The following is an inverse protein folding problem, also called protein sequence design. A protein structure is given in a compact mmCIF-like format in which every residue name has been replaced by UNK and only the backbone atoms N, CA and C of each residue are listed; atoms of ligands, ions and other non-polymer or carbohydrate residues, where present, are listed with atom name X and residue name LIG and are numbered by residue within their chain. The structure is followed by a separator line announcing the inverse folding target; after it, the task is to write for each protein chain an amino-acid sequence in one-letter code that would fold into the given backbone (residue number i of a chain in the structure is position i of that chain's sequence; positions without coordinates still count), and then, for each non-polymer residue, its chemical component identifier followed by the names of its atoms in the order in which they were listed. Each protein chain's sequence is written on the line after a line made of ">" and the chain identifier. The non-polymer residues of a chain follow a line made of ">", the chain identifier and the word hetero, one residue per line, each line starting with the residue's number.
data_IF_384969204090
#
_entry.id   IF_384969204090
#
_cell.length_a   1.000
_cell.length_b   1.000
_cell.length_c   1.000
_cell.angle_alpha   90.00
_cell.angle_beta   90.00
_cell.angle_gamma   90.00
#
_symmetry.space_group_name_H-M   'P 1'
#
loop_
_entity.id
_entity.type
_entity.pdbx_description
1 polymer ?
#
# COMPACT_ATOMS: atom_id res chain seq x y z
N UNK A 1 -39.17 63.87 68.96
CA UNK A 1 -38.45 63.78 67.57
C UNK A 1 -39.30 62.57 66.75
N UNK A 2 -40.02 62.70 65.89
CA UNK A 2 -40.84 62.53 65.22
C UNK A 2 -40.09 62.04 63.61
N UNK A 3 -39.51 61.15 63.02
CA UNK A 3 -39.65 60.28 61.72
C UNK A 3 -40.41 59.13 61.69
N UNK A 4 -41.20 59.66 60.17
CA UNK A 4 -41.46 58.22 59.59
C UNK A 4 -40.69 57.82 58.56
N UNK A 5 -40.63 56.91 58.68
CA UNK A 5 -41.22 55.86 57.94
C UNK A 5 -41.19 55.79 56.50
N UNK A 6 -40.84 55.01 55.60
CA UNK A 6 -39.90 54.36 54.08
C UNK A 6 -39.99 52.55 54.24
N UNK A 7 -41.61 52.36 53.86
CA UNK A 7 -41.51 50.55 53.57
C UNK A 7 -40.68 50.35 52.16
N UNK A 8 -40.33 49.48 52.56
CA UNK A 8 -39.93 48.52 50.91
C UNK A 8 -41.44 47.39 50.97
N UNK A 9 -41.72 47.77 49.47
CA UNK A 9 -42.50 46.68 48.92
C UNK A 9 -41.88 45.11 49.04
N UNK A 10 -43.01 44.13 49.40
CA UNK A 10 -42.88 43.01 49.28
C UNK A 10 -42.85 42.43 47.94
N UNK A 11 -41.54 41.62 47.88
CA UNK A 11 -41.46 40.69 46.64
C UNK A 11 -42.44 39.71 46.26
N UNK A 12 -43.38 39.57 45.00
CA UNK A 12 -43.75 38.83 44.24
C UNK A 12 -43.78 37.44 44.48
N UNK A 13 -44.66 36.41 45.17
CA UNK A 13 -44.45 35.25 45.63
C UNK A 13 -44.52 34.17 43.96
N UNK A 14 -43.79 33.58 43.51
CA UNK A 14 -43.65 32.70 42.23
C UNK A 14 -45.37 31.78 42.10
N UNK A 15 -46.27 32.36 41.36
CA UNK A 15 -47.52 31.79 41.59
C UNK A 15 -47.39 30.03 41.37
N UNK A 16 -48.19 29.44 42.22
CA UNK A 16 -48.26 27.48 42.25
C UNK A 16 -48.50 27.32 41.00
N UNK A 17 -49.03 27.54 40.10
CA UNK A 17 -49.43 27.57 38.53
C UNK A 17 -47.66 26.71 37.95
N UNK A 18 -47.09 27.21 38.36
CA UNK A 18 -45.73 27.02 37.48
C UNK A 18 -44.88 25.80 38.42
N UNK A 19 -44.83 25.78 39.53
CA UNK A 19 -44.33 24.63 39.88
C UNK A 19 -45.08 23.48 39.89
N UNK A 20 -46.21 23.46 39.45
CA UNK A 20 -47.55 22.29 39.36
C UNK A 20 -47.01 21.62 37.81
N UNK A 21 -47.26 22.59 36.74
CA UNK A 21 -46.64 21.98 35.27
C UNK A 21 -45.23 21.84 35.50
N UNK A 22 -43.99 22.09 36.02
CA UNK A 22 -42.47 21.22 36.48
C UNK A 22 -43.08 20.08 36.49
N UNK A 23 -43.67 19.79 37.91
CA UNK A 23 -43.96 18.33 38.13
C UNK A 23 -44.73 17.66 37.09
N UNK A 24 -45.64 18.13 36.44
CA UNK A 24 -46.64 17.25 35.59
C UNK A 24 -45.70 17.00 34.60
N UNK A 25 -44.59 17.58 33.73
CA UNK A 25 -43.26 17.68 32.78
C UNK A 25 -42.83 16.54 33.50
N UNK A 26 -42.62 16.77 34.77
CA UNK A 26 -41.22 15.88 34.88
C UNK A 26 -42.05 14.35 35.13
N UNK A 27 -43.05 14.13 35.17
CA UNK A 27 -43.60 12.39 35.55
C UNK A 27 -44.30 12.35 33.94
N UNK A 28 -44.37 13.01 33.24
CA UNK A 28 -44.40 12.77 31.82
C UNK A 28 -43.34 12.52 30.93
N UNK A 29 -41.62 13.17 31.27
CA UNK A 29 -40.82 12.43 30.54
C UNK A 29 -40.31 11.33 31.47
N UNK A 30 -40.82 11.09 33.04
CA UNK A 30 -40.41 9.81 33.55
C UNK A 30 -41.07 8.41 32.72
N UNK A 31 -42.32 9.01 32.53
CA UNK A 31 -43.33 7.93 31.72
C UNK A 31 -43.02 7.46 30.49
N UNK A 32 -42.31 8.46 29.69
CA UNK A 32 -41.79 7.93 28.28
C UNK A 32 -40.39 7.33 28.49
N UNK A 33 -39.85 7.92 29.48
CA UNK A 33 -38.64 6.91 29.90
C UNK A 33 -38.82 5.59 29.82
N UNK A 34 -39.94 5.65 30.66
CA UNK A 34 -39.80 3.90 31.64
C UNK A 34 -40.95 2.97 30.50
N UNK A 35 -41.47 3.91 29.94
CA UNK A 35 -42.24 2.82 28.28
C UNK A 35 -41.05 2.80 27.05
N UNK A 36 -40.28 3.51 27.01
CA UNK A 36 -39.02 3.50 26.29
C UNK A 36 -38.14 2.06 26.38
N UNK A 37 -37.94 2.02 28.01
CA UNK A 37 -37.15 0.78 28.40
C UNK A 37 -37.55 -0.13 28.57
N UNK A 38 -38.90 0.20 28.94
CA UNK A 38 -39.85 -1.73 28.49
C UNK A 38 -40.04 -1.75 26.82
N UNK A 39 -40.35 -1.14 26.01
CA UNK A 39 -40.39 -1.56 24.70
C UNK A 39 -39.10 -1.64 24.10
N UNK A 40 -37.89 -1.43 24.28
CA UNK A 40 -36.51 -1.98 24.27
C UNK A 40 -36.38 -3.04 24.68
N UNK A 41 -36.60 -3.18 25.50
CA UNK A 41 -36.40 -4.60 26.91
C UNK A 41 -37.24 -5.96 26.25
N UNK A 42 -38.47 -5.49 25.62
CA UNK A 42 -39.22 -6.11 25.02
C UNK A 42 -38.84 -6.44 23.44
N UNK A 43 -38.40 -5.72 22.41
CA UNK A 43 -37.78 -6.32 21.60
C UNK A 43 -36.60 -6.97 21.46
N UNK A 44 -35.55 -6.90 22.75
CA UNK A 44 -34.30 -7.43 22.66
C UNK A 44 -35.25 -8.66 23.10
N UNK A 45 -35.81 -8.82 24.20
CA UNK A 45 -36.13 -10.69 24.83
C UNK A 45 -37.29 -11.36 23.36
N UNK A 46 -38.03 -10.17 21.98
CA UNK A 46 -38.46 -11.01 21.39
C UNK A 46 -37.56 -11.58 20.49
N UNK A 47 -36.35 -11.05 20.27
CA UNK A 47 -34.91 -11.52 19.26
C UNK A 47 -34.42 -12.37 20.11
N UNK A 48 -34.79 -12.67 21.33
CA UNK A 48 -33.95 -13.46 22.38
C UNK A 48 -34.86 -14.79 21.94
N UNK A 49 -35.78 -14.85 22.21
CA UNK A 49 -36.79 -15.79 21.78
C UNK A 49 -37.16 -16.47 20.38
N UNK A 50 -36.98 -15.18 19.60
CA UNK A 50 -36.95 -15.63 18.21
C UNK A 50 -35.55 -16.36 17.52
N UNK A 51 -34.79 -16.17 18.09
CA UNK A 51 -33.21 -16.60 18.08
C UNK A 51 -32.79 -17.50 18.55
N UNK A 52 -33.18 -17.93 20.07
CA UNK A 52 -33.12 -19.27 20.55
C UNK A 52 -34.18 -20.64 19.99
N UNK A 53 -35.09 -19.99 19.37
CA UNK A 53 -35.85 -21.08 18.37
C UNK A 53 -35.23 -21.39 16.91
N UNK A 54 -34.23 -20.48 16.64
CA UNK A 54 -33.98 -20.36 15.51
C UNK A 54 -32.59 -20.75 15.17
N UNK A 55 -32.08 -21.04 16.45
CA UNK A 55 -30.41 -21.00 16.26
C UNK A 55 -29.69 -22.29 15.83
N UNK A 56 -31.01 -22.65 14.39
CA UNK A 56 -30.08 -23.53 13.50
C UNK A 56 -28.80 -23.14 12.81
N UNK A 57 -27.39 -23.23 12.73
CA UNK A 57 -26.99 -22.39 11.85
C UNK A 57 -26.41 -22.72 10.52
N UNK A 58 -27.24 -22.20 9.37
CA UNK A 58 -27.61 -22.50 7.98
C UNK A 58 -26.12 -22.44 7.88
N UNK A 59 -25.54 -22.81 6.72
CA UNK A 59 -24.32 -23.43 5.97
C UNK A 59 -24.25 -21.79 4.91
N UNK A 60 -23.42 -20.97 4.62
CA UNK A 60 -23.45 -19.67 4.04
C UNK A 60 -22.34 -20.49 3.10
N UNK A 61 -21.24 -21.12 2.79
CA UNK A 61 -20.75 -21.77 2.21
C UNK A 61 -20.61 -23.19 1.42
N UNK A 62 -21.70 -23.25 0.65
CA UNK A 62 -22.25 -24.31 0.05
C UNK A 62 -21.73 -24.92 -1.30
N UNK A 63 -21.06 -23.78 -2.19
CA UNK A 63 -20.84 -24.51 -3.25
C UNK A 63 -20.48 -25.25 -3.27
N UNK A 64 -20.59 -26.18 -4.84
CA UNK A 64 -19.97 -27.40 -5.02
C UNK A 64 -18.23 -27.34 -5.21
N UNK A 65 -17.86 -26.26 -5.50
CA UNK A 65 -16.64 -26.13 -5.93
C UNK A 65 -15.55 -25.13 -5.19
N UNK A 66 -15.07 -25.96 -4.18
CA UNK A 66 -14.42 -25.21 -3.50
C UNK A 66 -13.13 -24.39 -3.89
N UNK A 67 -12.51 -23.97 -2.78
CA UNK A 67 -11.34 -23.02 -3.59
C UNK A 67 -10.22 -23.70 -4.05
N UNK A 68 -10.17 -25.04 -3.26
CA UNK A 68 -8.65 -25.66 -3.90
C UNK A 68 -9.42 -26.47 -5.21
N UNK A 69 -10.35 -26.43 -5.51
CA UNK A 69 -10.78 -27.12 -6.76
C UNK A 69 -10.91 -26.14 -7.79
N UNK A 70 -11.35 -25.56 -7.33
CA UNK A 70 -10.88 -23.80 -8.61
C UNK A 70 -9.35 -23.65 -8.95
N UNK A 71 -8.67 -23.66 -7.71
CA UNK A 71 -7.22 -23.49 -8.15
C UNK A 71 -6.88 -24.45 -8.83
N UNK A 72 -7.16 -26.21 -8.98
CA UNK A 72 -7.16 -26.92 -9.69
C UNK A 72 -7.38 -26.94 -11.29
N UNK A 73 -8.84 -26.59 -11.56
CA UNK A 73 -9.84 -26.21 -12.33
C UNK A 73 -8.58 -25.19 -13.37
N UNK A 74 -8.09 -24.01 -12.49
CA UNK A 74 -7.09 -23.28 -13.63
C UNK A 74 -6.37 -23.66 -13.60
N UNK A 75 -5.47 -24.57 -12.73
CA UNK A 75 -4.25 -25.09 -13.46
C UNK A 75 -4.82 -26.19 -14.62
N UNK A 76 -5.61 -26.96 -14.35
CA UNK A 76 -5.91 -28.07 -15.43
C UNK A 76 -6.55 -27.56 -16.79
N UNK A 77 -7.36 -26.54 -17.01
CA UNK A 77 -8.12 -25.62 -17.86
C UNK A 77 -6.89 -24.95 -19.03
N UNK A 78 -7.75 -24.29 -19.53
CA UNK A 78 -6.84 -23.18 -20.73
C UNK A 78 -5.72 -22.80 -20.09
N UNK A 79 -4.74 -22.45 -20.88
CA UNK A 79 -3.41 -22.22 -20.78
C UNK A 79 -3.29 -20.47 -19.95
N UNK A 80 -4.62 -19.84 -20.34
CA UNK A 80 -5.01 -18.32 -20.04
C UNK A 80 -6.03 -18.08 -18.73
N UNK A 81 -6.26 -18.76 -18.26
CA UNK A 81 -7.00 -19.19 -17.20
C UNK A 81 -6.75 -18.93 -16.26
N UNK A 82 -5.03 -19.41 -15.84
CA UNK A 82 -4.96 -18.66 -14.70
C UNK A 82 -3.91 -17.71 -14.46
N UNK A 83 -3.64 -16.95 -15.90
CA UNK A 83 -2.85 -15.56 -15.97
C UNK A 83 -3.60 -14.23 -16.05
N UNK A 84 -5.23 -15.27 -16.64
CA UNK A 84 -6.21 -14.08 -16.44
C UNK A 84 -6.99 -13.91 -15.13
N UNK A 85 -7.28 -14.77 -14.52
CA UNK A 85 -7.23 -14.23 -12.78
C UNK A 85 -6.35 -14.46 -12.01
N UNK A 86 -5.46 -14.70 -11.78
CA UNK A 86 -4.07 -14.44 -10.98
C UNK A 86 -3.08 -14.30 -11.63
N UNK A 87 -3.27 -13.37 -12.25
CA UNK A 87 -1.63 -12.47 -13.26
C UNK A 87 -0.09 -13.45 -13.21
N UNK A 88 -0.20 -14.72 -13.45
CA UNK A 88 0.35 -15.61 -13.66
C UNK A 88 0.45 -16.79 -14.49
N UNK A 89 0.94 -17.10 -15.31
CA UNK A 89 1.11 -18.69 -15.81
C UNK A 89 1.50 -19.78 -15.06
N UNK A 90 0.71 -20.60 -15.36
CA UNK A 90 1.08 -21.68 -14.98
C UNK A 90 2.05 -22.40 -14.10
N UNK A 91 3.20 -22.22 -15.03
CA UNK A 91 4.62 -22.56 -14.69
C UNK A 91 5.20 -21.48 -13.72
N UNK A 92 4.97 -20.56 -13.41
CA UNK A 92 5.35 -19.48 -12.26
C UNK A 92 4.91 -19.18 -11.41
N UNK A 93 3.20 -19.84 -11.28
CA UNK A 93 2.48 -20.47 -10.35
C UNK A 93 3.23 -21.54 -9.62
N UNK A 94 3.19 -22.83 -10.15
CA UNK A 94 4.16 -23.75 -9.65
C UNK A 94 5.50 -23.49 -9.11
N UNK A 95 6.57 -22.60 -9.52
CA UNK A 95 7.47 -22.28 -9.16
C UNK A 95 7.25 -21.33 -7.79
N UNK A 96 6.55 -20.17 -8.17
CA UNK A 96 5.95 -19.30 -6.64
C UNK A 96 5.87 -20.20 -5.98
N UNK A 97 4.95 -20.71 -5.81
CA UNK A 97 4.53 -21.69 -4.58
C UNK A 97 5.46 -22.73 -4.05
N UNK A 98 6.17 -23.03 -4.82
CA UNK A 98 7.66 -23.60 -4.18
C UNK A 98 8.34 -22.65 -3.53
N UNK A 99 8.75 -21.92 -4.18
CA UNK A 99 9.67 -20.86 -3.22
C UNK A 99 9.02 -20.00 -2.24
N UNK A 100 7.52 -20.04 -2.26
CA UNK A 100 7.19 -19.83 -1.18
C UNK A 100 7.07 -20.74 0.07
N UNK A 101 7.13 -21.74 -0.68
CA UNK A 101 6.70 -22.86 0.56
C UNK A 101 8.55 -23.08 1.12
N UNK A 102 9.31 -23.08 0.05
CA UNK A 102 11.29 -23.73 0.63
C UNK A 102 11.52 -22.11 1.56
N UNK A 103 11.69 -20.71 0.61
CA UNK A 103 12.34 -19.57 1.24
C UNK A 103 11.20 -19.19 2.17
N UNK A 104 10.38 -19.48 1.37
CA UNK A 104 9.35 -18.34 2.75
C UNK A 104 8.72 -18.83 3.75
N UNK A 105 9.40 -20.03 3.82
CA UNK A 105 8.39 -21.31 5.30
C UNK A 105 6.75 -21.37 5.02
N UNK A 106 6.03 -20.85 4.00
CA UNK A 106 4.61 -20.76 3.86
C UNK A 106 4.19 -22.36 4.15
N UNK A 107 3.15 -22.41 5.03
CA UNK A 107 2.86 -23.88 5.65
C UNK A 107 1.33 -24.15 5.36
N UNK A 108 0.54 -25.37 4.64
CA UNK A 108 -0.22 -25.17 4.84
C UNK A 108 -1.22 -25.36 5.92
N UNK A 109 -2.46 -24.94 6.27
CA UNK A 109 -3.31 -25.57 7.25
C UNK A 109 -4.17 -26.56 7.39
N UNK A 110 -4.92 -27.02 8.02
CA UNK A 110 -5.76 -27.94 8.41
C UNK A 110 -7.01 -28.17 7.30
N UNK A 111 -7.54 -27.45 6.61
CA UNK A 111 -8.36 -26.68 5.83
C UNK A 111 -8.23 -26.08 4.65
N UNK A 112 -7.13 -26.02 4.43
CA UNK A 112 -6.68 -24.46 3.64
C UNK A 112 -5.08 -24.78 3.18
N UNK A 113 -4.90 -25.85 1.60
CA UNK A 113 -3.78 -25.94 0.83
C UNK A 113 -2.79 -25.07 0.60
N UNK A 114 -1.90 -25.24 0.48
CA UNK A 114 -0.77 -23.63 -0.02
C UNK A 114 -1.01 -23.32 -1.84
N UNK A 115 -1.20 -24.29 -2.00
CA UNK A 115 -2.07 -23.85 -3.50
C UNK A 115 -3.49 -22.78 -3.51
N UNK A 116 -4.26 -22.97 -2.55
CA UNK A 116 -5.25 -22.24 -2.34
C UNK A 116 -5.08 -20.90 -1.66
N UNK A 117 -3.98 -20.81 -0.59
CA UNK A 117 -3.39 -19.52 0.02
C UNK A 117 -2.54 -18.31 -1.00
N UNK A 118 -2.00 -19.29 -1.66
CA UNK A 118 -1.10 -18.39 -2.99
C UNK A 118 -1.80 -18.09 -3.76
N UNK A 119 -3.10 -18.66 -4.26
CA UNK A 119 -4.12 -17.82 -5.41
C UNK A 119 -5.02 -16.82 -4.72
N UNK A 120 -5.74 -17.02 -3.32
CA UNK A 120 -6.12 -16.51 -2.91
C UNK A 120 -5.26 -15.28 -3.10
N UNK A 121 -3.88 -15.00 -2.41
CA UNK A 121 -3.64 -13.69 -2.67
C UNK A 121 -3.19 -13.49 -3.60
N UNK A 122 -2.85 -13.90 -5.31
CA UNK A 122 -3.06 -13.92 -6.20
C UNK A 122 -4.25 -12.88 -6.86
N UNK A 123 -4.93 -13.77 -6.77
CA UNK A 123 -6.13 -13.28 -6.89
C UNK A 123 -6.74 -11.76 -6.15
N UNK A 124 -6.50 -11.55 -5.17
CA UNK A 124 -6.74 -10.51 -4.52
C UNK A 124 -5.67 -9.39 -5.23
N UNK A 125 -5.02 -9.58 -5.32
CA UNK A 125 -3.50 -8.76 -5.96
C UNK A 125 -3.87 -8.46 -7.32
N UNK A 126 -4.41 -9.32 -7.99
CA UNK A 126 -4.85 -9.06 -9.51
C UNK A 126 -6.52 -8.22 -9.69
N UNK A 127 -7.33 -8.28 -8.84
CA UNK A 127 -8.30 -8.20 -9.25
C UNK A 127 -8.66 -7.13 -8.06
N UNK A 128 -8.37 -6.88 -7.33
CA UNK A 128 -8.35 -5.96 -6.17
C UNK A 128 -9.80 -5.41 -5.85
N UNK A 129 -11.03 -7.11 -5.65
CA UNK A 129 -12.23 -7.44 -4.93
C UNK A 129 -11.98 -7.05 -3.21
N UNK A 130 -12.74 -6.78 -2.55
CA UNK A 130 -13.25 -6.48 -1.51
C UNK A 130 -13.04 -8.31 -0.50
N UNK A 131 -12.78 -8.49 0.37
CA UNK A 131 -12.25 -9.61 1.21
C UNK A 131 -13.77 -10.31 1.47
N UNK A 132 -14.95 -10.28 0.89
CA UNK A 132 -16.01 -10.30 0.78
C UNK A 132 -16.94 -11.15 -0.53
N UNK A 133 -16.04 -10.60 -1.47
CA UNK A 133 -16.22 -11.23 -3.08
C UNK A 133 -15.28 -12.40 -3.03
N UNK A 134 -14.18 -12.17 -2.31
CA UNK A 134 -12.64 -13.42 -2.32
C UNK A 134 -13.21 -14.54 -1.22
N UNK A 135 -13.84 -14.08 -0.30
CA UNK A 135 -14.65 -15.20 0.58
C UNK A 135 -15.40 -16.18 -0.63
N UNK A 136 -16.39 -15.47 -1.12
CA UNK A 136 -17.51 -16.12 -1.73
C UNK A 136 -17.41 -16.79 -3.32
N UNK A 137 -16.16 -16.18 -3.74
CA UNK A 137 -15.20 -17.18 -4.41
C UNK A 137 -14.65 -18.56 -4.37
N UNK A 138 -13.75 -18.26 -2.91
CA UNK A 138 -13.02 -19.31 -2.52
C UNK A 138 -13.92 -20.13 -1.68
N UNK A 139 -14.85 -20.25 -1.31
CA UNK A 139 -16.02 -20.56 0.03
C UNK A 139 -15.22 -20.61 0.84
N UNK A 140 -14.71 -19.44 1.55
CA UNK A 140 -13.91 -19.36 2.83
C UNK A 140 -14.18 -18.11 3.43
N UNK A 141 -14.22 -18.43 4.73
CA UNK A 141 -14.91 -17.45 5.80
C UNK A 141 -13.72 -15.80 5.17
N UNK A 142 -14.45 -14.60 5.62
CA UNK A 142 -13.71 -13.86 5.99
C UNK A 142 -12.10 -13.54 6.47
N UNK A 143 -12.24 -14.21 8.09
CA UNK A 143 -11.15 -14.55 8.83
C UNK A 143 -9.68 -15.57 7.58
N UNK A 144 -10.01 -16.75 7.33
CA UNK A 144 -9.76 -17.78 6.24
C UNK A 144 -9.01 -16.37 5.19
N UNK A 145 -9.96 -16.33 4.39
CA UNK A 145 -9.12 -15.29 3.43
C UNK A 145 -8.43 -14.22 3.64
N UNK A 146 -8.59 -13.42 5.04
CA UNK A 146 -7.36 -12.24 5.57
C UNK A 146 -6.27 -12.88 6.07
N UNK A 147 -5.99 -13.90 6.44
CA UNK A 147 -5.23 -14.91 6.97
C UNK A 147 -4.39 -15.52 5.66
N UNK A 148 -5.06 -16.06 4.88
CA UNK A 148 -4.47 -16.26 3.50
C UNK A 148 -3.34 -15.16 3.38
N UNK A 149 -4.06 -13.97 3.22
CA UNK A 149 -3.39 -12.36 2.79
C UNK A 149 -2.31 -12.65 3.12
N UNK A 150 -2.39 -12.37 4.60
CA UNK A 150 -1.12 -12.32 5.31
C UNK A 150 0.27 -13.59 5.72
N UNK A 151 -0.54 -14.55 6.06
CA UNK A 151 0.46 -16.15 5.40
C UNK A 151 1.31 -15.64 4.04
N UNK A 152 1.09 -15.04 3.14
CA UNK A 152 1.75 -14.77 2.36
C UNK A 152 2.83 -13.53 2.28
N UNK A 153 1.96 -12.45 2.73
CA UNK A 153 2.94 -11.58 2.74
C UNK A 153 4.36 -11.61 4.09
N UNK A 154 4.03 -12.40 5.05
CA UNK A 154 4.90 -12.46 5.50
C UNK A 154 6.02 -13.65 5.24
N UNK A 155 5.39 -14.53 3.99
CA UNK A 155 6.74 -15.53 3.64
C UNK A 155 7.34 -14.67 2.21
N UNK A 156 6.25 -13.37 1.83
CA UNK A 156 7.72 -12.59 0.93
C UNK A 156 8.27 -11.58 1.47
N UNK A 157 7.53 -10.70 2.84
CA UNK A 157 8.86 -10.33 3.63
C UNK A 157 9.87 -10.84 4.32
N UNK A 158 10.16 -12.50 4.44
CA UNK A 158 10.74 -12.76 5.18
C UNK A 158 12.52 -12.62 4.02
N UNK A 159 13.10 -12.85 5.52
CA UNK A 159 14.63 -12.45 5.11
C UNK A 159 15.63 -13.25 3.78
N UNK A 160 14.77 -14.62 4.08
CA UNK A 160 15.72 -15.85 3.45
C UNK A 160 14.51 -15.09 1.97
N UNK A 161 13.23 -15.20 1.30
CA UNK A 161 12.86 -14.59 0.44
C UNK A 161 13.13 -13.69 -0.20
N UNK A 162 12.90 -12.59 0.97
CA UNK A 162 13.52 -11.37 0.24
C UNK A 162 14.75 -10.86 -0.64
N UNK A 163 16.18 -11.69 0.25
CA UNK A 163 17.56 -11.66 -0.17
C UNK A 163 17.43 -12.82 -1.29
N UNK A 164 17.00 -13.62 -1.49
CA UNK A 164 17.30 -14.12 -2.80
C UNK A 164 16.42 -13.16 -3.82
N UNK A 165 15.54 -12.58 -4.06
CA UNK A 165 15.05 -11.87 -4.90
C UNK A 165 14.95 -10.60 -5.41
N UNK A 166 15.32 -9.77 -4.13
CA UNK A 166 16.17 -8.52 -4.20
C UNK A 166 17.48 -8.34 -3.56
N UNK A 167 18.72 -8.67 -4.65
CA UNK A 167 19.89 -8.92 -4.82
C UNK A 167 20.04 -7.97 -5.58
N UNK A 168 21.08 -6.99 -4.86
CA UNK A 168 22.54 -6.21 -5.30
C UNK A 168 23.27 -6.70 -6.55
N UNK A 169 23.19 -5.66 -7.56
CA UNK A 169 23.75 -6.06 -9.13
C UNK A 169 25.08 -6.30 -8.54
N UNK A 170 26.01 -6.95 -9.17
CA UNK A 170 27.63 -6.73 -8.99
C UNK A 170 28.06 -5.66 -9.12
N UNK A 171 28.84 -4.96 -8.40
CA UNK A 171 29.49 -3.69 -8.89
C UNK A 171 30.65 -3.74 -10.15
N UNK A 172 30.99 -4.83 -10.27
CA UNK A 172 32.25 -5.25 -10.91
C UNK A 172 32.20 -5.59 -12.08
N UNK A 173 30.37 -5.57 -12.63
CA UNK A 173 29.94 -6.55 -13.99
C UNK A 173 29.21 -5.92 -14.23
N UNK A 174 29.52 -4.93 -15.56
CA UNK A 174 28.67 -3.97 -16.55
C UNK A 174 28.11 -4.79 -17.16
N UNK A 175 26.46 -4.29 -17.42
CA UNK A 175 25.30 -4.63 -17.49
C UNK A 175 25.45 -5.32 -19.34
N UNK A 176 25.14 -6.10 -19.52
CA UNK A 176 25.03 -5.94 -21.18
C UNK A 176 24.03 -5.56 -22.13
N UNK A 177 23.49 -4.79 -21.30
CA UNK A 177 22.53 -3.77 -22.29
C UNK A 177 23.40 -2.22 -22.34
N UNK A 178 24.48 -2.04 -21.52
CA UNK A 178 25.77 -1.16 -21.65
C UNK A 178 26.78 -1.65 -22.44
N UNK A 179 27.27 -2.57 -22.30
CA UNK A 179 28.23 -3.41 -22.75
C UNK A 179 28.12 -3.11 -24.46
N UNK A 180 27.09 -4.11 -24.53
CA UNK A 180 26.66 -3.91 -26.51
C UNK A 180 26.20 -2.08 -26.83
N UNK A 181 26.09 -1.70 -26.61
CA UNK A 181 25.89 -0.66 -26.80
C UNK A 181 26.92 0.30 -26.93
N UNK A 182 27.56 1.16 -28.01
CA UNK A 182 28.02 2.07 -27.85
C UNK A 182 27.74 3.55 -27.54
N UNK A 183 26.36 3.95 -27.84
CA UNK A 183 26.00 4.63 -26.99
C UNK A 183 26.06 5.09 -25.22
N UNK A 184 26.33 3.55 -25.00
CA UNK A 184 26.27 3.95 -23.24
C UNK A 184 27.51 3.23 -23.21
N UNK A 185 28.06 2.76 -23.69
CA UNK A 185 29.50 1.93 -23.04
C UNK A 185 30.85 3.15 -23.92
N UNK A 186 32.00 3.38 -22.94
CA UNK A 186 32.10 3.45 -21.59
C UNK A 186 31.24 4.19 -20.83
N UNK A 187 30.63 5.27 -21.19
CA UNK A 187 30.19 6.06 -20.44
C UNK A 187 29.08 6.39 -19.30
N UNK A 188 28.50 4.78 -19.06
CA UNK A 188 27.58 4.28 -18.51
C UNK A 188 28.15 3.05 -17.70
N UNK A 189 29.10 2.62 -18.45
CA UNK A 189 30.16 1.87 -17.65
C UNK A 189 29.60 1.22 -15.82
N UNK A 190 29.75 2.25 -14.98
CA UNK A 190 29.64 1.99 -13.87
C UNK A 190 28.24 1.94 -13.19
N UNK A 191 27.48 2.22 -13.99
CA UNK A 191 26.17 2.23 -13.34
C UNK A 191 25.34 0.97 -13.00
N UNK A 192 24.73 0.40 -12.21
CA UNK A 192 24.07 -0.45 -11.62
C UNK A 192 22.80 -0.83 -11.98
N UNK A 193 22.27 0.35 -12.27
CA UNK A 193 20.55 0.36 -12.43
C UNK A 193 20.16 1.84 -12.94
N UNK A 194 18.88 2.01 -12.43
CA UNK A 194 17.64 2.75 -12.45
C UNK A 194 17.37 3.31 -11.11
N UNK A 195 17.26 4.37 -11.00
CA UNK A 195 16.37 4.38 -9.79
C UNK A 195 15.31 5.24 -9.80
N UNK A 196 13.91 4.94 -9.12
CA UNK A 196 13.14 6.20 -9.06
C UNK A 196 12.01 6.12 -7.79
N UNK A 197 11.00 7.09 -7.79
CA UNK A 197 10.08 7.36 -6.83
C UNK A 197 8.82 6.64 -7.55
N UNK A 198 7.89 5.96 -7.28
CA UNK A 198 6.43 6.21 -7.46
C UNK A 198 5.67 5.60 -6.45
N UNK A 199 4.60 6.65 -6.51
CA UNK A 199 3.29 7.20 -5.63
C UNK A 199 2.30 5.78 -5.72
N UNK A 200 2.11 5.54 -4.72
CA UNK A 200 1.36 3.84 -3.95
C UNK A 200 0.04 4.56 -3.91
N UNK A 201 -1.22 4.42 -4.06
CA UNK A 201 -2.23 4.94 -3.12
C UNK A 201 -2.63 4.53 -2.10
N UNK A 202 -2.52 4.97 -1.27
CA UNK A 202 -2.90 4.50 0.22
C UNK A 202 -4.01 5.14 0.69
N UNK A 203 -4.72 4.76 1.98
CA UNK A 203 -6.14 4.91 3.19
C UNK A 203 -5.17 4.88 4.29
N UNK A 204 -4.47 5.65 4.95
CA UNK A 204 -4.24 5.71 6.60
C UNK A 204 -5.57 6.01 6.98
N UNK A 205 -5.50 5.56 8.62
CA UNK A 205 -6.16 6.34 9.65
C UNK A 205 -6.50 7.23 9.04
N UNK A 206 -8.03 7.91 9.38
CA UNK A 206 -8.17 9.69 9.65
C UNK A 206 -6.76 10.58 10.24
N UNK A 207 -6.50 9.95 11.52
CA UNK A 207 -5.65 10.73 12.45
C UNK A 207 -4.18 10.64 11.73
N UNK A 208 -3.50 9.72 10.73
CA UNK A 208 -2.24 9.65 9.78
C UNK A 208 -2.26 10.16 8.76
N UNK A 209 -3.40 10.95 8.07
CA UNK A 209 -3.73 11.01 6.90
C UNK A 209 -2.62 12.03 6.22
N UNK A 210 -1.83 12.56 7.30
CA UNK A 210 -1.41 14.27 7.03
C UNK A 210 0.08 14.13 6.05
N UNK A 211 0.95 13.23 6.62
CA UNK A 211 2.22 12.43 6.12
C UNK A 211 1.90 11.59 4.50
N UNK A 212 0.78 11.35 4.03
CA UNK A 212 0.15 10.58 2.97
C UNK A 212 -0.02 11.74 1.97
N UNK A 213 -0.26 12.85 1.89
CA UNK A 213 -1.02 13.78 1.34
C UNK A 213 0.25 14.21 -0.27
N UNK A 214 0.04 13.90 -1.30
CA UNK A 214 0.51 14.20 -2.33
C UNK A 214 0.23 15.52 -2.59
N UNK A 215 0.94 16.19 -3.84
CA UNK A 215 1.08 17.34 -4.12
C UNK A 215 -0.51 17.72 -5.05
N UNK A 216 -0.83 16.82 -5.36
CA UNK A 216 -2.88 16.63 -6.52
C UNK A 216 -3.73 15.98 -5.28
N UNK A 217 -3.47 16.34 -3.82
CA UNK A 217 -4.26 16.15 -2.43
C UNK A 217 -4.77 14.77 -2.84
N UNK A 218 -4.11 13.77 -3.49
CA UNK A 218 -4.75 11.99 -2.74
C UNK A 218 -4.41 11.61 -1.73
N UNK A 219 -4.28 10.95 -1.82
CA UNK A 219 -3.62 10.07 -0.22
C UNK A 219 -2.44 8.95 -0.78
N UNK A 220 -1.27 9.12 -0.58
CA UNK A 220 -0.45 7.69 -1.56
C UNK A 220 0.69 8.07 -0.22
N UNK A 221 1.62 6.60 -0.64
CA UNK A 221 2.47 6.33 0.11
C UNK A 221 3.85 6.31 -1.28
N UNK A 222 5.25 7.26 -1.18
CA UNK A 222 6.24 6.93 -1.85
C UNK A 222 6.91 5.93 -2.10
N UNK A 223 7.23 5.20 -2.83
CA UNK A 223 7.60 4.08 -2.68
C UNK A 223 8.80 4.32 -3.94
N UNK A 224 10.53 4.20 -3.41
CA UNK A 224 11.49 3.83 -3.73
C UNK A 224 11.89 2.86 -4.48
N UNK A 225 12.63 2.86 -5.62
CA UNK A 225 12.88 1.42 -5.77
C UNK A 225 14.26 1.47 -6.64
N UNK A 226 15.12 0.84 -7.31
CA UNK A 226 16.01 0.49 -7.96
C UNK A 226 15.93 -0.65 -8.94
N UNK A 227 16.13 -0.57 -10.03
CA UNK A 227 16.44 -2.04 -10.48
C UNK A 227 17.25 -1.97 -12.04
N UNK A 228 17.84 -3.25 -12.18
CA UNK A 228 18.82 -3.18 -13.40
C UNK A 228 17.63 -3.12 -14.54
N UNK A 229 18.65 -3.48 -15.42
CA UNK A 229 17.96 -3.58 -17.06
C UNK A 229 17.31 -4.81 -17.83
N UNK A 230 17.07 -5.87 -16.86
CA UNK A 230 16.34 -6.83 -17.06
C UNK A 230 15.04 -6.63 -16.52
N UNK A 231 14.77 -5.32 -15.56
CA UNK A 231 13.13 -5.22 -15.61
C UNK A 231 13.23 -5.92 -13.44
N UNK A 232 14.56 -6.49 -13.35
CA UNK A 232 14.55 -6.90 -11.90
C UNK A 232 14.96 -6.13 -10.70
N UNK A 233 13.90 -5.52 -9.67
CA UNK A 233 14.05 -4.69 -8.49
C UNK A 233 15.39 -5.13 -7.84
N UNK A 234 16.50 -4.95 -7.41
CA UNK A 234 17.28 -4.97 -6.54
C UNK A 234 16.89 -4.26 -5.20
N UNK A 235 16.15 -2.80 -5.03
CA UNK A 235 15.69 -2.31 -3.89
C UNK A 235 14.73 -1.81 -3.84
N UNK A 236 13.82 -2.29 -2.69
CA UNK A 236 12.63 -1.43 -2.56
C UNK A 236 12.88 -0.40 -1.14
N UNK A 237 12.09 0.33 -1.12
CA UNK A 237 12.01 1.11 0.24
C UNK A 237 10.58 2.18 0.25
N UNK A 238 10.08 2.19 1.73
CA UNK A 238 8.54 2.84 1.64
C UNK A 238 8.76 3.93 2.46
N UNK A 239 8.06 5.14 1.93
CA UNK A 239 7.61 6.76 2.71
C UNK A 239 8.83 6.91 2.43
N UNK A 240 9.65 7.17 1.73
CA UNK A 240 10.72 7.94 1.15
C UNK A 240 10.42 9.41 0.86
N UNK A 241 10.64 10.48 1.20
CA UNK A 241 10.31 12.07 0.83
C UNK A 241 11.00 12.52 -0.58
N UNK A 242 12.44 12.01 -0.50
CA UNK A 242 13.09 12.30 -1.66
C UNK A 242 14.23 12.02 -1.67
N UNK A 243 15.14 11.50 -2.75
CA UNK A 243 16.84 11.30 -2.74
C UNK A 243 17.51 12.37 -2.90
N UNK A 244 18.62 12.90 -1.68
CA UNK A 244 19.47 13.64 -1.44
C UNK A 244 20.08 13.40 -2.57
N UNK A 245 20.71 14.60 -3.37
CA UNK A 245 21.90 14.61 -4.35
C UNK A 245 22.89 13.96 -3.48
N UNK A 246 23.78 12.83 -4.04
CA UNK A 246 24.64 12.42 -3.62
C UNK A 246 25.30 11.64 -4.65
N UNK A 247 27.27 11.41 -4.48
CA UNK A 247 27.99 11.16 -5.30
C UNK A 247 27.68 9.94 -5.98
N UNK A 248 26.83 9.21 -5.36
CA UNK A 248 26.53 7.40 -6.28
C UNK A 248 25.23 7.71 -7.16
N UNK A 249 24.72 9.24 -7.32
CA UNK A 249 23.60 9.09 -8.36
C UNK A 249 23.68 9.92 -9.40
N UNK A 250 23.69 9.62 -10.94
CA UNK A 250 24.21 10.17 -11.61
C UNK A 250 23.04 11.34 -12.49
N UNK A 251 22.58 12.33 -12.40
CA UNK A 251 21.59 13.21 -12.63
C UNK A 251 22.00 14.04 -13.68
N UNK A 252 20.92 14.46 -14.58
CA UNK A 252 20.67 15.24 -15.64
C UNK A 252 21.56 16.23 -15.25
N UNK A 253 21.65 16.84 -16.53
CA UNK A 253 22.17 18.33 -16.18
C UNK A 253 20.80 19.28 -16.15
N UNK A 254 20.94 20.10 -15.01
CA UNK A 254 19.60 20.93 -14.92
C UNK A 254 19.67 22.61 -16.39
N UNK A 255 18.66 22.55 -16.15
CA UNK A 255 18.00 23.57 -17.53
C UNK A 255 18.20 23.32 -19.01
N UNK A 256 18.73 21.79 -19.11
CA UNK A 256 19.01 21.22 -20.08
C UNK A 256 18.05 20.11 -20.52
N UNK A 257 17.19 19.91 -22.36
CA UNK A 257 16.22 18.88 -22.26
C UNK A 257 16.28 17.64 -21.74
N UNK A 258 15.39 16.88 -21.43
CA UNK A 258 15.62 15.79 -20.57
C UNK A 258 14.59 14.82 -20.92
N UNK A 259 13.33 15.20 -21.31
CA UNK A 259 12.02 14.09 -21.62
C UNK A 259 12.26 13.58 -23.15
N UNK A 260 12.07 12.24 -23.20
CA UNK A 260 11.86 11.42 -24.08
C UNK A 260 10.79 12.00 -24.74
N UNK A 261 10.07 12.04 -24.39
CA UNK A 261 8.70 12.76 -25.39
C UNK A 261 8.83 13.96 -25.93
N UNK A 262 10.01 14.85 -25.41
CA UNK A 262 10.23 16.20 -25.79
C UNK A 262 11.00 16.35 -26.97
N UNK A 263 11.98 14.92 -26.92
CA UNK A 263 12.77 14.37 -27.97
C UNK A 263 12.25 14.13 -29.18
N UNK A 264 10.52 13.24 -29.11
CA UNK A 264 10.37 12.61 -30.45
C UNK A 264 9.46 13.57 -30.86
N UNK A 265 9.18 14.88 -30.23
CA UNK A 265 7.82 15.68 -30.78
C UNK A 265 8.78 16.59 -31.35
N UNK A 266 9.48 16.68 -31.22
CA UNK A 266 10.89 18.04 -31.94
C UNK A 266 10.95 17.33 -32.87
N UNK A 267 11.39 16.13 -32.86
CA UNK A 267 11.95 14.92 -34.48
C UNK A 267 13.63 15.92 -34.53
N UNK A 268 14.19 16.40 -33.05
CA UNK A 268 15.12 17.03 -32.99
C UNK A 268 16.71 16.24 -32.75
N UNK A 269 17.96 16.51 -33.14
CA UNK A 269 18.84 15.92 -32.52
C UNK A 269 19.27 16.35 -31.78
N UNK A 270 20.17 15.96 -30.30
CA UNK A 270 21.29 16.43 -29.60
C UNK A 270 22.17 17.08 -30.15
N UNK A 271 22.23 18.63 -29.42
CA UNK A 271 22.95 19.80 -30.67
C UNK A 271 24.52 20.06 -29.72
N UNK A 272 24.45 19.67 -28.06
CA UNK A 272 25.34 19.99 -27.36
C UNK A 272 25.94 18.22 -26.73
N UNK A 273 26.34 18.32 -25.69
CA UNK A 273 27.58 17.12 -24.82
C UNK A 273 26.55 16.84 -23.75
N UNK A 274 25.51 17.69 -23.08
CA UNK A 274 24.87 18.12 -22.39
C UNK A 274 23.40 17.25 -22.81
N UNK A 275 22.86 18.05 -23.82
CA UNK A 275 21.72 17.51 -23.88
C UNK A 275 21.73 15.84 -24.64
N UNK A 276 22.90 15.32 -25.32
CA UNK A 276 23.38 14.17 -25.82
C UNK A 276 23.36 13.08 -23.99
N UNK A 277 23.87 13.71 -23.23
CA UNK A 277 23.96 13.00 -22.27
C UNK A 277 22.67 12.73 -21.81
N UNK A 278 21.92 13.94 -21.80
CA UNK A 278 19.96 14.19 -20.87
C UNK A 278 19.52 13.12 -21.76
N UNK A 279 19.87 13.05 -23.24
CA UNK A 279 18.93 11.71 -23.77
C UNK A 279 19.50 9.97 -23.55
N UNK A 280 20.49 10.08 -23.57
CA UNK A 280 20.90 8.99 -23.13
C UNK A 280 20.95 8.30 -21.28
N UNK A 281 20.93 9.37 -20.46
CA UNK A 281 20.42 8.89 -18.99
C UNK A 281 19.37 8.50 -19.21
N UNK A 282 18.65 9.50 -19.65
CA UNK A 282 16.99 9.49 -19.79
C UNK A 282 16.51 8.26 -20.68
N UNK A 283 17.12 7.66 -21.76
CA UNK A 283 17.08 6.58 -22.60
C UNK A 283 17.23 5.27 -21.26
N UNK A 284 18.46 5.33 -20.66
CA UNK A 284 18.50 3.99 -19.50
C UNK A 284 17.63 4.17 -18.52
N UNK A 285 17.34 5.14 -17.59
CA UNK A 285 16.42 5.56 -16.77
C UNK A 285 14.91 5.15 -17.09
N UNK A 286 14.30 4.89 -18.30
CA UNK A 286 13.25 4.23 -18.96
C UNK A 286 12.41 3.04 -18.21
N UNK A 287 14.21 2.50 -18.05
CA UNK A 287 13.66 1.28 -17.34
C UNK A 287 12.60 1.13 -16.17
N UNK A 288 13.02 1.87 -15.24
CA UNK A 288 12.43 1.72 -13.84
C UNK A 288 11.07 2.51 -14.13
N UNK A 289 10.46 3.18 -14.77
CA UNK A 289 9.52 3.78 -15.26
C UNK A 289 8.52 2.63 -15.82
N UNK A 290 9.25 2.05 -17.06
CA UNK A 290 8.36 0.24 -17.48
C UNK A 290 7.82 -0.58 -16.15
N UNK A 291 9.19 -0.42 -15.56
CA UNK A 291 9.03 -1.72 -14.72
C UNK A 291 7.79 -1.67 -13.62
N UNK A 292 8.07 -0.51 -13.09
CA UNK A 292 6.75 0.70 -12.56
C UNK A 292 5.79 0.26 -13.38
N UNK A 293 5.22 0.81 -14.78
CA UNK A 293 4.33 0.48 -15.49
C UNK A 293 3.89 -0.90 -15.41
N UNK A 294 4.70 -1.80 -15.70
CA UNK A 294 4.09 -3.22 -15.71
C UNK A 294 3.52 -3.77 -14.35
N UNK A 295 4.28 -2.80 -13.25
CA UNK A 295 3.59 -3.55 -12.06
C UNK A 295 2.04 -3.09 -11.69
N UNK A 296 2.07 -1.60 -12.25
CA UNK A 296 0.46 -1.43 -11.79
C UNK A 296 -0.26 -1.48 -12.85
N UNK A 297 0.22 -2.34 -14.01
CA UNK A 297 -0.43 -2.82 -14.51
C UNK A 297 -1.14 -4.17 -14.35
N UNK A 298 -0.30 -4.93 -13.40
CA UNK A 298 -0.78 -6.07 -13.71
C UNK A 298 -1.59 -6.30 -12.12
N UNK A 299 -1.17 -5.81 -11.47
CA UNK A 299 -1.41 -5.72 -9.91
C UNK A 299 -2.20 -4.63 -9.04
N UNK A 300 -3.51 -4.78 -9.37
CA UNK A 300 -4.22 -3.78 -8.86
C UNK A 300 -4.13 -3.12 -7.49
N UNK A 301 -4.01 -4.06 -6.95
CA UNK A 301 -3.63 -3.52 -5.33
C UNK A 301 -2.97 -2.44 -4.78
N UNK A 302 -2.03 -2.60 -5.93
CA UNK A 302 -0.81 -1.52 -5.89
C UNK A 302 -1.10 0.03 -6.16
N UNK A 303 -2.31 0.12 -7.42
CA UNK A 303 -2.52 1.57 -7.90
C UNK A 303 -4.21 1.66 -7.94
N UNK A 304 -5.17 0.71 -7.38
CA UNK A 304 -6.05 0.93 -7.40
C UNK A 304 -6.73 0.61 -6.08
N UNK A 305 -7.61 1.99 -5.06
CA UNK A 305 -7.42 1.94 -3.84
C UNK A 305 -9.13 1.34 -3.15
N UNK A 306 -8.86 -0.08 -2.81
CA UNK A 306 -10.72 -0.85 -2.15
C UNK A 306 -10.32 -0.21 -0.79
N UNK A 307 -11.82 -0.05 -0.29
CA UNK A 307 -12.22 0.51 0.78
C UNK A 307 -12.20 -0.34 1.79
N UNK A 308 -11.95 -1.57 2.00
CA UNK A 308 -11.73 -2.40 2.76
C UNK A 308 -10.99 -3.12 2.78
N UNK A 309 -9.77 -3.16 2.36
CA UNK A 309 -8.33 -4.19 3.32
C UNK A 309 -8.01 -3.02 4.00
N UNK A 310 -7.88 -3.65 5.31
CA UNK A 310 -6.79 -3.15 6.50
C UNK A 310 -5.53 -3.60 6.05
N UNK A 311 -4.75 -2.65 5.26
CA UNK A 311 -3.38 -2.59 4.93
C UNK A 311 -2.91 -1.49 5.95
N UNK A 312 -2.92 -1.57 6.94
CA UNK A 312 -1.82 -1.64 8.23
C UNK A 312 -0.60 -1.88 8.01
N UNK A 313 -0.14 -0.76 7.05
CA UNK A 313 1.60 -0.94 7.30
C UNK A 313 1.95 -0.54 8.36
N UNK A 314 2.43 -1.88 8.87
CA UNK A 314 3.15 -2.05 10.27
C UNK A 314 4.33 -1.37 10.00
N UNK A 315 4.20 0.24 10.02
CA UNK A 315 5.87 0.86 10.47
C UNK A 315 6.74 -0.17 11.33
N UNK A 316 7.60 -0.88 10.26
CA UNK A 316 9.16 -1.42 11.22
C UNK A 316 9.17 -0.15 12.71
N UNK A 317 9.27 -0.38 13.59
CA UNK A 317 9.27 0.68 14.88
C UNK A 317 10.05 1.23 14.51
N UNK A 318 10.03 2.70 15.24
CA UNK A 318 10.72 3.90 15.06
C UNK A 318 11.64 3.64 16.03
N UNK A 319 12.79 3.01 15.84
CA UNK A 319 14.24 3.04 16.50
C UNK A 319 15.19 3.67 15.41
N UNK A 320 15.65 4.60 15.45
CA UNK A 320 16.73 5.29 14.70
C UNK A 320 17.84 4.45 14.48
N UNK A 321 18.02 3.63 15.59
CA UNK A 321 19.15 2.53 15.71
C UNK A 321 19.50 1.35 14.78
N UNK A 322 18.61 1.27 13.92
CA UNK A 322 18.71 -0.23 13.73
C UNK A 322 18.54 0.11 11.43
N UNK A 323 18.27 1.23 11.44
CA UNK A 323 18.02 1.55 9.86
C UNK A 323 19.88 1.38 9.71
N UNK A 324 20.33 0.59 8.14
CA UNK A 324 21.44 0.69 7.98
C UNK A 324 21.13 2.28 7.41
N UNK A 325 22.80 2.78 7.68
CA UNK A 325 22.47 4.22 6.97
C UNK A 325 22.93 3.70 5.59
N UNK A 326 22.20 4.83 4.59
CA UNK A 326 22.44 4.16 3.08
C UNK A 326 23.83 4.00 2.61
N UNK A 327 24.77 4.68 3.79
CA UNK A 327 26.52 4.55 3.96
C UNK A 327 26.94 2.54 3.86
N UNK A 328 25.92 1.76 4.87
CA UNK A 328 26.24 0.63 4.79
C UNK A 328 25.73 -0.10 3.86
N UNK A 329 25.11 -0.07 2.36
CA UNK A 329 24.73 -0.87 1.46
C UNK A 329 25.62 -0.47 0.43
N UNK A 330 26.86 0.30 0.72
CA UNK A 330 27.11 0.64 -0.32
C UNK A 330 29.11 0.83 -0.03
N UNK A 331 30.16 -0.14 -0.18
CA UNK A 331 30.93 -0.07 0.06
C UNK A 331 31.79 0.68 -0.11
N UNK A 332 32.98 1.41 0.96
CA UNK A 332 34.09 2.11 0.43
C UNK A 332 34.99 2.29 -0.48
N UNK A 333 34.86 2.97 -2.14
CA UNK A 333 36.13 3.43 -2.54
C UNK A 333 37.74 3.54 -1.51
N UNK A 334 38.86 2.60 -1.82
CA UNK A 334 39.84 3.01 -1.08
C UNK A 334 41.08 3.82 -1.63
N UNK A 335 40.41 4.87 -2.36
CA UNK A 335 41.18 6.39 -3.35
C UNK A 335 40.89 7.39 -2.74
N UNK A 336 39.63 7.56 -1.97
CA UNK A 336 39.92 9.26 -0.96
C UNK A 336 39.96 10.12 -2.20
N UNK A 337 39.96 10.52 -3.51
CA UNK A 337 39.97 12.07 -3.80
C UNK A 337 38.56 12.55 -4.02
N UNK A 338 38.42 14.51 -3.52
CA UNK A 338 37.28 14.54 -3.67
C UNK A 338 37.78 16.04 -4.55
N UNK A 339 37.35 16.44 -6.07
CA UNK A 339 36.83 17.86 -6.65
C UNK A 339 36.09 17.82 -6.76
N UNK A 340 35.78 19.55 -7.49
CA UNK A 340 34.49 20.57 -6.18
C UNK A 340 32.71 20.25 -6.56
N UNK A 341 32.25 20.53 -5.60
CA UNK A 341 30.88 20.66 -5.58
C UNK A 341 30.50 22.15 -6.12
N UNK A 342 29.82 22.42 -6.68
CA UNK A 342 29.45 23.61 -7.45
C UNK A 342 28.07 23.97 -6.31
N UNK A 343 28.34 24.61 -5.23
CA UNK A 343 26.91 24.40 -4.50
C UNK A 343 26.15 25.90 -5.31
N UNK A 344 25.07 26.18 -4.60
CA UNK A 344 24.92 26.65 -4.12
C UNK A 344 22.82 27.52 -4.39
N UNK A 345 22.21 27.53 -3.43
CA UNK A 345 20.68 27.90 -2.79
C UNK A 345 19.19 27.00 -3.40
N UNK A 346 19.09 26.48 -2.03
CA UNK A 346 17.53 26.22 -1.53
C UNK A 346 17.39 27.74 -1.86
N UNK A 347 16.26 28.03 -3.27
CA UNK A 347 15.20 28.97 -3.24
C UNK A 347 14.33 28.45 -4.27
N UNK A 348 12.84 28.34 -4.19
CA UNK A 348 11.32 28.31 -4.31
C UNK A 348 11.58 28.96 -6.17
N UNK A 349 11.22 28.10 -7.19
CA UNK A 349 10.36 29.09 -7.83
C UNK A 349 9.20 28.34 -8.41
N UNK A 350 8.09 28.21 -8.33
CA UNK A 350 6.46 28.36 -9.22
C UNK A 350 6.17 26.78 -9.60
#
# INVERSE_FOLDING_TARGET
>A
MVRTSSTPRPAARPSQTSAAALSANTRRRRQVLITTIIAVTGAIGAIHSYNERRYDPEPYHTSVLSGEEWVKELRKGHSEHMKNNLGVGRCVFKKLKSELQKEGNLKSRRFVGISEIVATFLYQAVTNLSVRKVAERFQRSLEAISRNFHDVLEALVSDTFRSKYLRHPDPDTVHRVILQNPKFYPFFKDCLGAVDGSHFLVRPPASARFPYRDRGGNLSQNILAACDWDMVFSFVMTGWEGFPLCDKLIVPFHNVRYHLCEWEAASIRPVCKEELFNLRHAQLRNVIERIFGVVKRQWKIVWEVLLHNFVLFHDPPETPSQLPEVRELLVPDPHGDVMPTAGISSQETQ
#
